data_IF_733303894038
#
_entry.id   IF_733303894038
#
_cell.length_a   1.000
_cell.length_b   1.000
_cell.length_c   1.000
_cell.angle_alpha   90.00
_cell.angle_beta   90.00
_cell.angle_gamma   90.00
#
_symmetry.space_group_name_H-M   'P 1'
#
loop_
_entity.id
_entity.type
_entity.pdbx_description
1 polymer ?
#
# COMPACT_ATOMS: atom_id res chain seq x y z
N UNK A 1 18.10 -15.51 16.81
CA UNK A 1 17.48 -16.01 17.78
C UNK A 1 16.82 -16.61 16.22
N UNK A 2 15.54 -17.50 16.90
CA UNK A 2 14.94 -18.27 15.82
C UNK A 2 13.33 -18.05 15.86
N UNK A 3 12.95 -17.94 14.77
CA UNK A 3 11.41 -17.63 14.91
C UNK A 3 10.26 -18.29 15.01
N UNK A 4 9.92 -18.87 15.29
CA UNK A 4 8.49 -19.82 15.50
C UNK A 4 8.06 -20.10 13.76
N UNK A 5 8.29 -21.36 13.48
CA UNK A 5 7.73 -21.46 12.21
C UNK A 5 6.60 -21.27 12.03
N UNK A 6 5.65 -21.86 13.07
CA UNK A 6 4.18 -21.95 13.23
C UNK A 6 3.34 -20.37 13.30
N UNK A 7 4.07 -19.71 13.67
CA UNK A 7 3.38 -18.08 13.72
C UNK A 7 3.91 -17.56 12.89
N UNK A 8 5.06 -17.73 12.04
CA UNK A 8 5.52 -17.55 10.35
C UNK A 8 4.20 -17.83 9.47
N UNK A 9 3.86 -18.86 9.59
CA UNK A 9 3.32 -20.13 8.72
C UNK A 9 2.07 -19.70 8.87
N UNK A 10 1.14 -19.08 10.21
CA UNK A 10 0.01 -18.61 10.34
C UNK A 10 -0.37 -17.18 9.76
N UNK A 11 0.77 -16.21 10.28
CA UNK A 11 0.64 -14.44 9.91
C UNK A 11 0.60 -14.63 8.20
N UNK A 12 1.36 -15.53 7.47
CA UNK A 12 0.87 -15.99 5.82
C UNK A 12 -0.42 -16.57 5.58
N UNK A 13 -0.48 -17.15 6.53
CA UNK A 13 -1.62 -17.97 5.76
C UNK A 13 -3.52 -17.00 6.19
N UNK A 14 -2.93 -16.20 7.48
CA UNK A 14 -4.01 -15.35 7.84
C UNK A 14 -4.14 -13.98 7.35
N UNK A 15 -3.02 -13.20 6.39
CA UNK A 15 -3.24 -12.27 5.49
C UNK A 15 -4.57 -12.50 4.34
N UNK A 16 -4.88 -11.30 4.52
CA UNK A 16 -6.64 -11.42 3.80
C UNK A 16 -6.86 -9.86 3.75
N UNK A 17 -7.36 -9.77 2.85
CA UNK A 17 -8.18 -8.16 2.31
C UNK A 17 -9.59 -8.28 2.34
N UNK A 18 -9.87 -7.37 3.88
CA UNK A 18 -11.30 -7.12 4.04
C UNK A 18 -11.35 -6.13 3.21
N UNK A 19 -13.08 -6.21 2.77
CA UNK A 19 -13.75 -5.21 1.89
C UNK A 19 -13.93 -4.05 3.14
N UNK A 20 -14.20 -3.08 2.15
CA UNK A 20 -14.38 -1.37 3.02
C UNK A 20 -15.85 -1.81 3.93
N UNK A 21 -16.48 -2.10 3.94
CA UNK A 21 -17.78 -2.56 4.84
C UNK A 21 -17.21 -2.99 6.30
N UNK A 22 -16.35 -3.98 6.43
CA UNK A 22 -15.71 -4.73 7.12
C UNK A 22 -14.95 -3.97 8.16
N UNK A 23 -13.96 -2.29 7.84
CA UNK A 23 -13.37 -2.29 8.34
C UNK A 23 -13.56 -0.64 9.53
N UNK A 24 -13.31 -0.81 10.53
CA UNK A 24 -13.88 0.15 11.87
C UNK A 24 -13.02 1.44 11.43
N UNK A 25 -14.03 2.46 11.82
CA UNK A 25 -13.72 3.80 11.75
C UNK A 25 -12.69 4.21 13.06
N UNK A 26 -11.47 3.37 13.40
CA UNK A 26 -10.78 3.56 13.96
C UNK A 26 -9.31 4.02 13.60
N UNK A 27 -9.04 5.04 13.90
CA UNK A 27 -7.75 5.68 13.83
C UNK A 27 -6.52 4.48 13.63
N UNK A 28 -5.74 4.54 12.69
CA UNK A 28 -4.54 3.91 12.48
C UNK A 28 -3.50 5.06 13.07
N UNK A 29 -2.53 4.62 14.05
CA UNK A 29 -1.61 5.21 15.22
C UNK A 29 -1.01 5.50 13.89
N UNK A 30 0.10 6.79 14.14
CA UNK A 30 1.33 7.16 13.42
C UNK A 30 2.34 5.91 13.22
N UNK A 31 2.47 5.40 14.68
CA UNK A 31 3.78 4.44 15.04
C UNK A 31 3.30 2.95 14.42
N UNK A 32 2.16 2.88 14.34
CA UNK A 32 1.73 1.85 13.25
C UNK A 32 1.95 1.93 11.80
N UNK A 33 1.78 2.79 11.46
CA UNK A 33 1.99 3.24 10.04
C UNK A 33 3.52 3.20 10.01
N UNK A 34 4.24 3.52 10.58
CA UNK A 34 6.22 3.63 11.41
C UNK A 34 6.50 2.31 10.57
N UNK A 35 5.78 1.12 11.22
CA UNK A 35 6.19 -0.03 11.82
C UNK A 35 6.37 -0.94 10.20
N UNK A 36 4.82 -0.47 9.35
CA UNK A 36 3.88 -0.69 8.61
C UNK A 36 5.19 -0.63 6.94
N UNK A 37 5.46 0.84 7.11
CA UNK A 37 6.61 1.38 6.20
C UNK A 37 8.04 0.57 6.25
N UNK A 38 8.23 0.57 7.47
CA UNK A 38 9.77 -0.17 7.99
C UNK A 38 9.78 -1.66 7.42
N UNK A 39 8.68 -2.31 7.79
CA UNK A 39 8.78 -4.02 7.35
C UNK A 39 8.69 -3.44 5.53
N UNK A 40 8.39 -2.80 5.06
CA UNK A 40 8.31 -2.66 3.82
C UNK A 40 9.96 -2.12 3.25
N UNK A 41 10.37 -1.70 4.00
CA UNK A 41 11.81 -1.40 3.69
C UNK A 41 12.93 -2.52 4.13
N UNK A 42 12.55 -3.70 4.57
CA UNK A 42 13.35 -4.97 4.36
C UNK A 42 13.02 -5.81 3.85
N UNK A 43 12.31 -5.42 2.31
CA UNK A 43 12.39 -6.32 1.26
C UNK A 43 13.37 -6.74 0.57
N UNK A 44 13.61 -7.99 -0.15
CA UNK A 44 14.70 -8.10 -0.54
C UNK A 44 15.04 -7.32 -1.77
N UNK A 45 16.44 -6.73 -2.16
CA UNK A 45 16.10 -6.05 -3.74
C UNK A 45 17.83 -6.30 -3.94
N UNK A 46 17.72 -6.63 -5.20
CA UNK A 46 18.66 -6.33 -5.82
C UNK A 46 20.15 -5.44 -6.07
N UNK A 47 21.40 -5.86 -5.78
CA UNK A 47 22.02 -4.53 -5.63
C UNK A 47 22.18 -3.17 -4.85
N UNK A 48 21.23 -3.98 -4.10
CA UNK A 48 20.71 -2.51 -2.34
C UNK A 48 20.48 -1.68 -3.22
N UNK A 49 19.43 -1.39 -4.42
CA UNK A 49 18.72 0.03 -4.69
C UNK A 49 17.41 0.53 -3.85
N UNK A 50 17.29 -0.18 -3.11
CA UNK A 50 16.17 0.04 -2.26
C UNK A 50 14.78 1.05 -2.92
N UNK A 51 14.41 0.93 -4.39
CA UNK A 51 13.93 1.65 -5.45
C UNK A 51 12.25 2.09 -4.91
N UNK A 52 11.81 1.38 -3.69
CA UNK A 52 10.72 2.11 -3.16
C UNK A 52 10.47 3.71 -2.58
N UNK A 53 9.56 4.03 -2.47
CA UNK A 53 9.18 5.61 -1.87
C UNK A 53 7.65 5.64 -1.43
N UNK A 54 7.61 5.33 -0.39
CA UNK A 54 6.25 5.89 0.41
C UNK A 54 5.78 7.41 0.46
N UNK A 55 4.53 7.59 0.08
CA UNK A 55 4.03 8.58 0.74
C UNK A 55 2.94 8.27 1.71
N UNK A 56 2.78 8.62 2.84
CA UNK A 56 1.59 8.67 3.87
C UNK A 56 0.81 9.80 3.68
N UNK A 57 -0.56 9.79 3.61
CA UNK A 57 -1.87 10.46 3.64
C UNK A 57 -2.65 10.20 4.10
N UNK A 58 -2.64 11.01 5.84
CA UNK A 58 -3.43 10.79 6.80
C UNK A 58 -4.05 12.43 6.79
N UNK A 59 -5.44 12.85 7.99
CA UNK A 59 -6.04 13.82 8.30
C UNK A 59 -5.95 14.87 7.02
N UNK A 60 -5.78 15.99 7.29
CA UNK A 60 -5.63 16.81 5.80
C UNK A 60 -4.92 16.21 4.40
N UNK A 61 -3.81 15.42 4.47
CA UNK A 61 -3.02 14.74 3.37
C UNK A 61 -4.04 13.59 2.67
N UNK A 62 -5.05 13.01 3.41
CA UNK A 62 -6.24 12.38 3.33
C UNK A 62 -7.57 12.57 2.46
N UNK A 63 -7.84 14.10 2.85
CA UNK A 63 -8.79 15.12 2.72
C UNK A 63 -8.05 15.74 0.71
N UNK A 64 -7.08 15.69 0.90
CA UNK A 64 -6.60 16.20 -0.86
C UNK A 64 -6.74 14.83 -1.96
N UNK A 65 -6.70 13.78 -1.05
CA UNK A 65 -6.38 12.42 -1.72
C UNK A 65 -7.93 12.30 -2.17
N UNK A 66 -9.00 12.17 -0.95
CA UNK A 66 -10.32 11.96 -1.45
C UNK A 66 -10.73 12.42 -2.35
N UNK A 67 -10.52 13.64 -2.61
CA UNK A 67 -10.88 14.83 -3.81
C UNK A 67 -9.83 14.62 -5.10
N UNK A 68 -8.84 14.84 -5.15
CA UNK A 68 -7.54 14.35 -5.89
C UNK A 68 -7.97 13.49 -7.16
N UNK A 69 -7.66 12.30 -6.31
CA UNK A 69 -7.50 10.80 -7.25
C UNK A 69 -8.89 10.88 -7.92
N UNK A 70 -10.26 10.79 -7.93
CA UNK A 70 -11.13 10.83 -8.62
C UNK A 70 -11.65 11.51 -9.45
N UNK A 71 -10.55 12.97 -9.56
CA UNK A 71 -10.51 13.90 -10.30
C UNK A 71 -9.16 13.51 -11.42
N UNK A 72 -8.55 13.09 -11.01
CA UNK A 72 -7.44 12.42 -11.36
C UNK A 72 -7.92 11.73 -12.53
N UNK A 73 -8.51 10.71 -11.82
CA UNK A 73 -8.59 9.29 -12.42
C UNK A 73 -9.79 9.70 -13.80
N UNK A 74 -11.08 10.66 -13.92
CA UNK A 74 -11.70 11.27 -14.72
C UNK A 74 -11.15 11.78 -15.31
N UNK A 75 -9.96 12.59 -15.74
CA UNK A 75 -8.80 13.49 -16.13
C UNK A 75 -8.42 12.82 -17.18
N UNK A 76 -7.47 11.42 -16.45
CA UNK A 76 -7.11 10.40 -17.36
C UNK A 76 -7.64 9.46 -18.41
N UNK A 77 -8.98 9.28 -17.51
CA UNK A 77 -9.59 8.02 -18.38
C UNK A 77 -10.54 9.11 -19.91
N UNK A 78 -10.53 10.37 -19.93
CA UNK A 78 -11.39 11.15 -20.94
C UNK A 78 -12.91 11.11 -20.35
N UNK A 79 -13.41 11.97 -21.19
CA UNK A 79 -15.15 11.64 -20.96
C UNK A 79 -15.97 10.35 -21.50
N UNK A 80 -15.29 9.83 -22.47
CA UNK A 80 -16.01 8.26 -22.57
C UNK A 80 -15.02 7.47 -21.90
N UNK A 81 -14.05 7.41 -21.38
CA UNK A 81 -13.24 6.06 -21.09
C UNK A 81 -13.81 5.75 -19.56
N UNK A 82 -14.34 7.21 -18.56
CA UNK A 82 -14.50 6.92 -17.31
C UNK A 82 -15.92 5.82 -17.24
N UNK A 83 -15.85 5.03 -16.08
CA UNK A 83 -16.41 3.54 -15.48
C UNK A 83 -16.99 4.16 -14.22
N UNK A 84 -18.41 4.83 -14.31
CA UNK A 84 -18.66 4.95 -13.15
C UNK A 84 -18.64 3.97 -12.01
N UNK A 85 -18.97 3.01 -12.33
CA UNK A 85 -18.91 1.78 -11.00
C UNK A 85 -17.62 1.77 -10.39
N UNK A 86 -16.49 2.35 -11.48
CA UNK A 86 -14.95 2.11 -10.83
C UNK A 86 -14.65 3.04 -9.69
N UNK A 87 -14.75 4.61 -10.46
CA UNK A 87 -15.14 5.49 -9.78
C UNK A 87 -15.88 5.35 -8.47
N UNK A 88 -17.32 5.24 -8.09
CA UNK A 88 -18.00 4.82 -7.31
C UNK A 88 -17.19 3.93 -6.25
N UNK A 89 -16.56 2.99 -6.52
CA UNK A 89 -15.49 1.94 -6.09
C UNK A 89 -14.51 2.36 -5.33
N UNK A 90 -13.68 4.05 -6.21
CA UNK A 90 -12.33 4.33 -5.37
C UNK A 90 -12.55 5.48 -4.56
N UNK A 91 -14.22 6.25 -4.90
CA UNK A 91 -14.82 7.44 -3.70
C UNK A 91 -14.97 6.20 -2.60
N UNK A 92 -15.78 5.10 -2.58
CA UNK A 92 -16.22 4.38 -0.93
C UNK A 92 -15.00 3.92 -0.45
N UNK A 93 -13.85 3.53 -1.12
CA UNK A 93 -12.64 2.95 -0.62
C UNK A 93 -12.16 4.24 0.04
N UNK A 94 -12.15 5.23 -0.39
CA UNK A 94 -11.28 6.60 0.11
C UNK A 94 -12.50 7.07 1.14
N UNK A 95 -13.22 7.17 1.24
CA UNK A 95 -13.84 7.47 2.33
C UNK A 95 -14.17 6.95 3.57
N UNK A 96 -13.91 5.31 3.60
CA UNK A 96 -13.76 4.20 4.25
C UNK A 96 -12.51 4.05 5.24
N UNK A 97 -11.23 4.47 4.09
CA UNK A 97 -9.87 4.43 4.66
C UNK A 97 -9.33 5.30 5.60
N UNK A 98 -8.76 4.99 6.64
CA UNK A 98 -8.32 5.95 7.43
C UNK A 98 -6.64 6.75 7.45
N UNK A 99 -5.93 6.23 6.44
CA UNK A 99 -5.25 6.18 5.91
C UNK A 99 -4.57 5.93 4.30
N UNK A 100 -4.19 6.45 3.20
CA UNK A 100 -3.55 6.07 1.97
C UNK A 100 -1.94 6.09 1.97
N UNK A 101 -1.08 5.33 1.44
CA UNK A 101 0.10 5.65 1.36
C UNK A 101 0.32 4.96 -0.17
N UNK A 102 1.14 6.50 -0.83
CA UNK A 102 1.26 5.86 -2.06
C UNK A 102 2.63 5.50 -2.14
N UNK A 103 2.82 4.48 -3.06
CA UNK A 103 3.98 3.91 -3.30
C UNK A 103 4.53 4.26 -4.66
N UNK A 104 5.69 4.32 -4.94
CA UNK A 104 6.18 4.97 -6.11
C UNK A 104 7.53 4.02 -6.22
N UNK A 105 8.00 3.67 -7.39
CA UNK A 105 9.70 3.43 -7.47
C UNK A 105 10.21 4.21 -8.41
N UNK A 106 11.52 4.73 -7.88
CA UNK A 106 12.86 5.35 -7.92
C UNK A 106 13.78 4.37 -9.21
N UNK A 107 14.09 4.26 -10.08
CA UNK A 107 14.98 3.24 -11.01
C UNK A 107 15.80 3.28 -10.37
N UNK A 108 17.06 2.61 -10.86
CA UNK A 108 18.81 3.00 -10.37
C UNK A 108 19.07 3.63 -11.47
N UNK A 109 19.54 5.02 -11.26
CA UNK A 109 19.91 6.05 -12.23
C UNK A 109 21.31 5.22 -12.95
N UNK A 110 21.62 4.51 -12.34
CA UNK A 110 22.85 3.88 -12.86
C UNK A 110 22.89 2.85 -14.19
N UNK A 111 21.25 2.07 -13.96
CA UNK A 111 20.93 1.40 -14.38
C UNK A 111 21.33 -0.24 -14.90
N UNK A 112 22.15 -0.96 -13.13
CA UNK A 112 22.73 -1.56 -13.14
C UNK A 112 22.09 -2.77 -13.01
N UNK A 113 20.51 -2.79 -12.47
CA UNK A 113 19.76 -3.28 -12.08
C UNK A 113 18.66 -3.21 -13.22
N UNK A 114 18.14 -4.55 -13.53
CA UNK A 114 16.91 -4.84 -14.42
C UNK A 114 15.42 -3.74 -13.80
N UNK A 115 14.74 -3.20 -14.48
CA UNK A 115 13.71 -2.64 -14.53
C UNK A 115 12.49 -3.40 -13.33
N UNK A 116 12.27 -4.68 -13.98
CA UNK A 116 12.18 -5.71 -13.79
C UNK A 116 12.36 -6.96 -11.80
N UNK A 117 13.44 -6.28 -12.26
CA UNK A 117 14.28 -6.41 -10.51
C UNK A 117 13.78 -5.35 -9.69
N UNK A 118 13.27 -4.35 -9.67
CA UNK A 118 13.02 -3.27 -9.32
C UNK A 118 12.05 -3.36 -8.55
N UNK A 119 11.01 -3.35 -9.75
CA UNK A 119 9.45 -3.80 -9.80
C UNK A 119 9.30 -4.99 -8.69
N UNK A 120 9.70 -6.32 -8.66
CA UNK A 120 9.80 -7.27 -7.34
C UNK A 120 9.90 -6.79 -6.69
N UNK A 121 11.45 -6.04 -6.09
CA UNK A 121 11.35 -5.37 -5.18
C UNK A 121 10.34 -4.29 -4.41
N UNK A 122 9.98 -3.57 -5.05
CA UNK A 122 8.58 -3.15 -4.49
C UNK A 122 7.22 -4.16 -4.52
N UNK A 123 6.93 -4.90 -4.93
CA UNK A 123 6.03 -5.76 -4.88
C UNK A 123 6.26 -6.85 -3.37
N UNK A 124 7.70 -7.09 -3.21
CA UNK A 124 7.97 -7.74 -2.19
C UNK A 124 7.89 -6.94 -0.61
N UNK A 125 8.35 -5.45 -0.79
CA UNK A 125 7.95 -4.38 0.11
C UNK A 125 7.16 -4.58 0.49
N UNK A 126 5.76 -4.36 -0.70
CA UNK A 126 4.17 -4.26 -0.48
C UNK A 126 3.67 -5.41 0.53
N UNK A 127 4.09 -6.85 0.08
CA UNK A 127 3.97 -7.91 0.46
C UNK A 127 4.29 -7.89 2.04
N UNK A 128 5.68 -7.34 2.52
CA UNK A 128 6.03 -7.09 3.99
C UNK A 128 4.97 -6.51 4.58
N UNK A 129 4.68 -5.32 3.83
CA UNK A 129 3.60 -3.90 4.62
C UNK A 129 2.23 -4.51 5.00
N UNK A 130 1.61 -5.89 3.83
CA UNK A 130 0.63 -6.52 4.12
C UNK A 130 0.68 -7.52 5.31
N UNK A 131 2.10 -8.15 5.67
CA UNK A 131 2.08 -8.96 6.48
C UNK A 131 1.96 -8.04 7.73
N UNK A 132 2.94 -7.23 7.55
CA UNK A 132 2.91 -6.48 9.10
C UNK A 132 1.51 -5.89 9.78
N UNK A 133 0.86 -5.15 8.66
CA UNK A 133 -0.98 -4.87 9.17
C UNK A 133 -1.56 -6.04 9.67
N UNK A 134 -1.31 -7.06 8.98
CA UNK A 134 -2.10 -8.29 9.39
C UNK A 134 -1.63 -8.94 10.74
N UNK A 135 -0.69 -8.50 11.40
CA UNK A 135 0.14 -8.84 12.70
C UNK A 135 -0.63 -7.47 13.73
N UNK A 136 -1.11 -6.58 13.45
CA UNK A 136 -1.48 -5.06 13.75
C UNK A 136 -2.89 -5.47 13.60
N UNK A 137 -3.76 -6.60 13.16
CA UNK A 137 -5.06 -6.62 13.12
C UNK A 137 -5.71 -5.35 11.97
N UNK A 138 -5.04 -5.11 11.26
CA UNK A 138 -5.32 -4.20 10.03
C UNK A 138 -5.05 -4.94 8.83
N UNK A 139 -6.41 -4.22 8.17
CA UNK A 139 -6.41 -4.31 6.50
C UNK A 139 -5.82 -3.43 5.63
N UNK A 140 -5.02 -3.94 4.80
CA UNK A 140 -4.49 -2.71 3.63
C UNK A 140 -5.28 -3.47 2.46
N UNK A 141 -5.76 -2.86 1.67
CA UNK A 141 -6.37 -2.56 0.29
C UNK A 141 -5.52 -1.97 -0.36
N UNK A 142 -5.19 -2.65 -1.95
CA UNK A 142 -4.58 -2.09 -2.90
C UNK A 142 -5.55 -1.45 -3.91
N UNK A 143 -5.48 -0.74 -4.29
CA UNK A 143 -6.49 0.81 -4.83
C UNK A 143 -6.05 0.39 -6.62
#
# INVERSE_FOLDING_TARGET
MRHNLSDVSALIKDRRSFAPEQLSARRVHRDVITEVLRAGTWAANHGMTQPWRFTVFQGEGLEIIRKGLPEWYQIQMGTDGVVEKKLDKLRHRLDTCNCVIGIGMVPDVNQRISRQDEEWAVAGAIQNMHLMCTAYGLSLIHI
#
